data_IF_865179625861
#
_entry.id   IF_865179625861
#
_cell.length_a   1.000
_cell.length_b   1.000
_cell.length_c   1.000
_cell.angle_alpha   90.00
_cell.angle_beta   90.00
_cell.angle_gamma   90.00
#
_symmetry.space_group_name_H-M   'P 1'
#
loop_
_entity.id
_entity.type
_entity.pdbx_description
1 polymer ?
#
# COMPACT_ATOMS: atom_id res chain seq x y z
N UNK A 1 9.05 1.73 16.79
CA UNK A 1 8.95 1.41 14.70
C UNK A 1 8.16 -0.28 15.22
N UNK A 2 8.76 -1.08 15.84
CA UNK A 2 7.78 -2.64 15.82
C UNK A 2 6.16 -2.15 15.76
N UNK A 3 6.03 -1.37 17.08
CA UNK A 3 4.80 -1.68 17.96
C UNK A 3 4.07 -0.70 16.84
N UNK A 4 4.42 0.47 16.18
CA UNK A 4 3.58 0.98 15.35
C UNK A 4 3.23 0.53 14.11
N UNK A 5 4.41 -0.22 13.66
CA UNK A 5 3.69 -1.47 12.64
C UNK A 5 2.81 -2.59 12.92
N UNK A 6 2.61 -2.76 14.14
CA UNK A 6 1.87 -3.67 14.49
C UNK A 6 0.40 -3.28 15.18
N UNK A 7 0.35 -1.77 15.38
CA UNK A 7 -0.79 -1.04 15.94
C UNK A 7 -1.69 -1.05 14.52
N UNK A 8 -1.02 -0.37 13.32
CA UNK A 8 -1.35 -0.55 12.24
C UNK A 8 -1.84 -1.76 11.62
N UNK A 9 -1.17 -2.74 11.26
CA UNK A 9 -1.69 -4.29 10.88
C UNK A 9 -2.60 -4.48 12.23
N UNK A 10 -3.07 -4.13 13.53
CA UNK A 10 -4.33 -4.35 14.30
C UNK A 10 -5.33 -3.39 13.57
N UNK A 11 -5.10 -2.49 12.69
CA UNK A 11 -6.38 -1.46 12.69
C UNK A 11 -6.39 -1.95 11.43
N UNK A 12 -5.66 -2.17 11.10
CA UNK A 12 -5.95 -3.03 9.11
C UNK A 12 -7.08 -4.41 9.23
N UNK A 13 -6.39 -5.43 10.33
CA UNK A 13 -6.91 -6.97 10.04
C UNK A 13 -7.82 -7.40 11.38
N UNK A 14 -8.15 -6.29 12.57
CA UNK A 14 -8.07 -7.02 13.97
C UNK A 14 -7.68 -6.85 15.10
N UNK A 15 -7.92 -6.36 16.44
CA UNK A 15 -7.52 -6.49 17.31
C UNK A 15 -6.16 -7.88 17.51
N UNK A 16 -6.84 -9.05 17.64
CA UNK A 16 -5.96 -9.87 17.44
C UNK A 16 -4.96 -9.98 16.74
N UNK A 17 -4.86 -9.43 15.85
CA UNK A 17 -3.79 -10.04 14.53
C UNK A 17 -2.40 -9.50 14.79
N UNK A 18 -1.49 -10.96 14.94
CA UNK A 18 -0.09 -10.37 14.85
C UNK A 18 0.37 -10.62 13.64
N UNK A 19 1.94 -10.45 13.45
CA UNK A 19 2.88 -10.59 12.50
C UNK A 19 2.72 -11.76 11.73
N UNK A 20 2.81 -12.41 10.73
CA UNK A 20 3.50 -13.64 10.27
C UNK A 20 4.89 -13.38 10.06
N UNK A 21 5.74 -14.72 10.30
CA UNK A 21 6.65 -14.61 10.11
C UNK A 21 7.37 -13.75 8.66
N UNK A 22 7.89 -13.33 9.29
CA UNK A 22 8.93 -12.21 7.70
C UNK A 22 8.32 -11.04 7.35
N UNK A 23 6.74 -10.72 7.95
CA UNK A 23 6.44 -9.78 7.48
C UNK A 23 6.97 -8.19 8.25
N UNK A 24 7.39 -8.39 9.43
CA UNK A 24 8.19 -7.32 10.21
C UNK A 24 9.52 -6.79 9.55
N UNK A 25 10.56 -8.04 9.22
CA UNK A 25 11.64 -8.42 8.42
C UNK A 25 11.12 -7.16 7.37
N UNK A 26 10.54 -7.35 6.80
CA UNK A 26 9.67 -7.11 5.13
C UNK A 26 9.71 -5.56 5.40
N UNK A 27 8.80 -5.22 6.00
CA UNK A 27 8.36 -3.73 6.61
C UNK A 27 9.65 -2.93 6.55
N UNK A 28 10.66 -3.23 7.73
CA UNK A 28 11.93 -3.01 8.50
C UNK A 28 12.56 -2.69 7.10
N UNK A 29 12.70 -3.51 6.32
CA UNK A 29 13.32 -3.66 5.15
C UNK A 29 13.49 -2.41 3.86
N UNK A 30 12.42 -2.10 3.75
CA UNK A 30 11.53 -1.40 3.10
C UNK A 30 11.68 0.09 3.63
N UNK A 31 11.47 0.46 5.02
CA UNK A 31 11.45 1.57 5.36
C UNK A 31 12.85 2.01 5.89
N UNK A 32 13.81 1.35 5.81
CA UNK A 32 14.97 1.94 5.86
C UNK A 32 15.68 1.84 4.62
N UNK A 33 15.01 1.91 3.27
CA UNK A 33 15.33 2.35 1.97
C UNK A 33 15.89 1.15 1.35
N UNK A 34 15.78 -0.28 1.66
CA UNK A 34 16.59 -1.16 0.95
C UNK A 34 15.43 -1.99 -0.26
N UNK A 35 15.90 -2.18 -1.38
CA UNK A 35 15.42 -3.02 -2.26
C UNK A 35 15.14 -4.23 -1.30
N UNK A 36 13.89 -4.98 -1.47
CA UNK A 36 13.63 -5.90 -0.95
C UNK A 36 13.08 -6.72 -1.99
N UNK A 37 12.98 -7.97 -1.95
CA UNK A 37 12.87 -9.10 -2.52
C UNK A 37 11.72 -9.95 -2.06
N UNK A 38 10.58 -10.48 -1.91
CA UNK A 38 9.61 -11.19 -1.54
C UNK A 38 8.78 -12.09 -1.37
N UNK A 39 9.45 -13.82 -1.82
CA UNK A 39 8.99 -14.58 -2.34
C UNK A 39 8.26 -15.28 -0.93
N UNK A 40 6.63 -15.38 -1.20
CA UNK A 40 5.77 -16.17 -0.33
C UNK A 40 4.67 -16.88 -1.32
N UNK A 41 3.64 -17.39 -0.53
CA UNK A 41 2.81 -17.98 -0.85
C UNK A 41 1.45 -17.03 -1.25
N UNK A 42 0.56 -17.17 -2.36
CA UNK A 42 -0.86 -16.54 -1.48
C UNK A 42 -1.41 -16.61 -0.55
N UNK A 43 -2.19 -15.44 0.01
CA UNK A 43 -2.57 -15.40 1.32
C UNK A 43 -1.76 -15.29 2.41
N UNK A 44 -0.40 -15.25 1.92
CA UNK A 44 0.77 -14.85 3.13
C UNK A 44 0.40 -13.29 3.80
N UNK A 45 -0.13 -12.97 3.03
CA UNK A 45 -0.14 -11.11 3.55
C UNK A 45 0.39 -10.09 2.99
N UNK A 46 1.01 -10.15 1.93
CA UNK A 46 1.77 -9.31 0.78
C UNK A 46 1.53 -8.00 0.78
N UNK A 47 0.61 -7.82 0.99
CA UNK A 47 -0.27 -5.84 0.78
C UNK A 47 -0.29 -5.71 2.00
N UNK A 48 -0.45 -6.63 3.08
CA UNK A 48 0.14 -5.51 4.40
C UNK A 48 1.52 -4.99 4.98
N UNK A 49 2.41 -5.64 3.96
CA UNK A 49 3.81 -5.13 4.15
C UNK A 49 4.04 -4.02 3.30
N UNK A 50 3.40 -3.89 1.86
CA UNK A 50 3.74 -2.52 1.00
C UNK A 50 2.29 -1.30 1.76
N UNK A 51 1.55 -1.56 2.43
CA UNK A 51 0.64 -1.05 2.84
C UNK A 51 1.14 -0.10 4.27
N UNK A 52 1.35 -1.07 5.05
CA UNK A 52 2.28 -0.40 6.40
C UNK A 52 3.21 0.35 5.86
N UNK A 53 4.09 -0.06 5.36
CA UNK A 53 5.49 0.55 4.74
C UNK A 53 5.04 2.07 4.49
N UNK A 54 4.16 1.99 3.11
CA UNK A 54 3.65 3.43 2.80
C UNK A 54 3.48 4.21 3.94
N UNK A 55 2.48 4.05 4.45
CA UNK A 55 1.93 4.69 5.93
C UNK A 55 3.10 5.05 6.69
N UNK A 56 4.04 4.26 7.24
CA UNK A 56 4.92 4.92 7.86
C UNK A 56 5.57 5.89 7.11
N UNK A 57 6.15 5.52 5.87
CA UNK A 57 6.90 6.64 4.65
C UNK A 57 5.85 8.06 4.91
N UNK A 58 4.91 7.81 4.62
CA UNK A 58 4.02 9.11 4.44
C UNK A 58 3.71 9.79 5.88
N UNK A 59 3.56 9.39 7.01
CA UNK A 59 3.98 9.90 7.99
C UNK A 59 5.47 11.26 8.29
N UNK A 60 6.40 10.00 7.37
CA UNK A 60 7.60 11.21 7.80
C UNK A 60 7.87 11.84 6.58
N UNK A 61 7.07 12.22 5.62
CA UNK A 61 7.05 12.78 4.73
C UNK A 61 7.35 12.77 3.53
N UNK A 62 7.23 11.09 3.42
CA UNK A 62 7.95 10.70 1.70
C UNK A 62 6.74 11.20 0.46
N UNK A 63 7.20 10.71 -0.35
CA UNK A 63 6.22 10.94 -1.63
C UNK A 63 5.18 9.46 -1.09
N UNK A 64 4.03 9.69 -2.72
CA UNK A 64 3.04 8.49 -2.87
C UNK A 64 4.36 7.29 -2.80
N UNK A 65 2.93 6.19 -2.74
CA UNK A 65 3.71 4.79 -2.95
C UNK A 65 3.02 4.09 -4.68
N UNK A 66 4.11 3.97 -5.31
CA UNK A 66 3.34 3.60 -7.03
C UNK A 66 3.06 2.13 -6.88
N UNK A 67 2.03 1.56 -7.11
CA UNK A 67 1.43 -0.05 -6.97
C UNK A 67 1.31 -0.77 -8.29
N UNK A 68 2.02 -1.44 -8.60
CA UNK A 68 1.86 -2.27 -10.15
C UNK A 68 1.41 -3.56 -10.08
N UNK A 69 -0.08 -3.39 -10.34
CA UNK A 69 -0.49 -5.01 -10.36
C UNK A 69 -1.54 -5.29 -11.61
N UNK A 70 -1.16 -6.47 -12.11
CA UNK A 70 -2.13 -7.05 -13.13
C UNK A 70 -3.45 -7.29 -13.00
N UNK A 71 -3.92 -7.22 -12.07
CA UNK A 71 -5.44 -7.51 -11.50
C UNK A 71 -6.27 -7.10 -10.77
N UNK A 72 -7.00 -5.91 -11.61
CA UNK A 72 -8.03 -4.73 -11.45
C UNK A 72 -9.17 -5.23 -10.47
N UNK A 73 -9.46 -6.59 -10.72
CA UNK A 73 -10.53 -7.53 -9.64
C UNK A 73 -10.16 -7.37 -8.25
N UNK A 74 -8.68 -7.35 -8.13
CA UNK A 74 -8.16 -7.20 -6.42
C UNK A 74 -7.82 -5.65 -6.15
N UNK A 75 -8.03 -4.63 -6.93
CA UNK A 75 -7.84 -3.41 -6.45
C UNK A 75 -8.79 -2.86 -5.67
N UNK A 76 -10.24 -2.72 -5.79
CA UNK A 76 -10.85 -2.31 -4.88
C UNK A 76 -10.46 -2.81 -3.53
N UNK A 77 -10.53 -4.17 -3.37
CA UNK A 77 -10.05 -4.62 -2.18
C UNK A 77 -8.81 -4.33 -1.41
N UNK A 78 -8.00 -3.82 -2.40
CA UNK A 78 -7.21 -2.84 -1.74
C UNK A 78 -6.86 -1.81 -1.27
N UNK A 79 -8.13 -0.92 -1.86
CA UNK A 79 -8.52 0.60 -1.56
C UNK A 79 -9.03 0.55 -0.18
N UNK A 80 -9.83 -0.39 -0.41
CA UNK A 80 -10.82 -0.64 0.81
C UNK A 80 -9.60 -0.81 2.35
N UNK A 81 -8.39 -2.00 2.12
CA UNK A 81 -7.35 -2.03 3.15
C UNK A 81 -6.99 -1.34 3.43
N UNK A 82 -6.29 -0.21 2.55
CA UNK A 82 -5.56 0.79 2.62
C UNK A 82 -5.99 2.04 3.57
N UNK A 83 -7.44 2.23 2.97
CA UNK A 83 -8.07 3.16 3.76
C UNK A 83 -8.76 2.98 4.99
N UNK A 84 -8.42 1.83 5.57
CA UNK A 84 -8.37 1.28 6.89
C UNK A 84 -7.52 2.09 7.84
N UNK A 85 -6.22 1.84 7.27
CA UNK A 85 -4.63 2.53 8.01
C UNK A 85 -4.33 3.65 7.77
N UNK A 86 -5.97 5.08 6.71
CA UNK A 86 -5.93 6.05 6.70
C UNK A 86 -4.80 6.34 5.82
N UNK A 87 -5.04 5.44 4.62
CA UNK A 87 -4.12 5.51 3.36
C UNK A 87 -5.48 5.79 2.58
N UNK A 88 -5.21 7.21 1.52
CA UNK A 88 -5.85 7.52 0.56
C UNK A 88 -5.04 6.88 -1.09
N UNK A 89 -6.11 6.35 -1.45
CA UNK A 89 -5.20 4.88 -2.54
C UNK A 89 -6.26 5.34 -3.92
N UNK A 90 -5.51 5.96 -4.53
CA UNK A 90 -6.37 5.70 -6.22
C UNK A 90 -6.09 4.79 -7.62
N UNK A 91 -6.45 4.47 -8.33
CA UNK A 91 -6.19 3.76 -9.93
C UNK A 91 -6.15 4.49 -10.65
N UNK A 92 -5.09 4.45 -11.22
CA UNK A 92 -5.51 4.71 -13.20
C UNK A 92 -5.44 3.32 -13.98
N UNK A 93 -6.25 3.37 -14.63
CA UNK A 93 -6.00 1.72 -15.67
C UNK A 93 -7.20 2.10 -16.45
N UNK A 94 -7.76 0.93 -17.71
CA UNK A 94 -8.43 1.20 -19.06
C UNK A 94 -10.16 1.33 -18.30
N UNK A 95 -10.53 1.10 -17.14
CA UNK A 95 -11.24 1.07 -16.93
C UNK A 95 -12.27 2.88 -16.14
N UNK A 96 -11.50 3.81 -16.27
CA UNK A 96 -11.67 4.88 -15.32
C UNK A 96 -10.65 6.05 -15.96
N UNK A 97 -10.69 5.74 -17.53
CA UNK A 97 -9.19 7.53 -18.61
C UNK A 97 -10.20 8.53 -18.26
N UNK A 98 -11.49 8.85 -18.01
CA UNK A 98 -12.08 10.00 -17.81
C UNK A 98 -11.87 10.20 -16.49
N UNK A 99 -11.21 9.54 -15.44
CA UNK A 99 -10.97 10.19 -14.03
C UNK A 99 -9.06 10.46 -14.36
N UNK A 100 -8.09 10.46 -15.24
CA UNK A 100 -6.99 10.29 -15.18
C UNK A 100 -6.72 11.50 -14.73
N UNK A 101 -7.02 12.45 -15.63
CA UNK A 101 -6.38 14.22 -15.20
C UNK A 101 -6.95 14.64 -13.80
N UNK A 102 -8.13 13.99 -13.17
CA UNK A 102 -8.27 14.53 -11.50
C UNK A 102 -7.27 13.51 -10.92
N UNK A 103 -7.07 12.13 -10.84
CA UNK A 103 -6.20 11.48 -10.40
C UNK A 103 -4.43 12.09 -10.21
N UNK A 104 -4.03 12.46 -11.67
CA UNK A 104 -3.08 13.15 -11.58
C UNK A 104 -2.59 14.57 -11.25
N UNK A 105 -3.70 15.28 -11.07
CA UNK A 105 -4.02 16.84 -9.79
C UNK A 105 -3.71 16.32 -8.55
N UNK A 106 -4.69 15.24 -8.41
CA UNK A 106 -4.82 14.92 -6.82
C UNK A 106 -3.46 14.00 -6.32
N UNK A 107 -2.43 13.56 -7.24
CA UNK A 107 -1.45 13.06 -7.02
C UNK A 107 0.04 14.30 -7.06
N UNK A 108 -0.11 15.04 -7.70
CA UNK A 108 0.65 16.31 -7.64
C UNK A 108 0.40 17.27 -6.49
N UNK A 109 -0.50 17.11 -5.82
CA UNK A 109 -0.98 17.90 -4.84
C UNK A 109 -0.72 17.26 -3.18
N UNK A 110 -0.31 16.33 -3.93
CA UNK A 110 0.17 14.89 -2.46
C UNK A 110 -0.88 14.71 -1.64
N UNK A 111 -1.85 14.89 -2.19
CA UNK A 111 -3.32 13.96 -1.59
C UNK A 111 -3.28 12.54 -1.87
N UNK A 112 -2.47 11.97 -2.87
CA UNK A 112 -2.63 10.61 -2.65
C UNK A 112 -1.54 9.82 -1.93
N UNK A 113 -1.41 8.72 -1.14
CA UNK A 113 -0.51 7.85 -0.89
C UNK A 113 -0.25 7.00 -1.42
N UNK A 114 -1.34 6.20 -2.81
CA UNK A 114 -0.81 5.11 -2.91
C UNK A 114 -1.30 5.04 -4.40
N UNK A 115 -0.51 5.46 -5.50
CA UNK A 115 -1.46 5.02 -6.96
C UNK A 115 -1.06 4.09 -7.40
N UNK A 116 -2.16 2.98 -7.50
CA UNK A 116 -2.41 1.89 -8.51
C UNK A 116 -2.40 1.66 -9.95
N UNK A 117 -1.78 1.05 -10.08
CA UNK A 117 -1.48 1.02 -11.69
C UNK A 117 -1.55 -0.46 -12.02
N UNK A 118 -1.88 -0.35 -13.79
CA UNK A 118 -2.07 -2.07 -14.26
C UNK A 118 -0.80 -1.31 -15.18
N UNK A 119 -0.37 -2.62 -15.67
CA UNK A 119 1.48 -2.76 -16.26
C UNK A 119 1.18 -2.37 -17.26
N UNK A 120 -0.05 -2.09 -18.20
CA UNK A 120 0.23 -1.40 -19.44
C UNK A 120 0.09 -0.11 -19.94
N UNK A 121 0.14 0.62 -18.55
CA UNK A 121 0.72 2.18 -18.31
C UNK A 121 1.82 2.59 -17.69
#
# INVERSE_FOLDING_TARGET
MRDQALFLLKQMLGSETEFREGQWEAIKSIISGKRTLIVQRTGWGKSVVYFIATRMLRVKGAGPTLLISPLLSLMRNQIENAARIGLRAQTINSDNVDEWNQVEEELKNGEIDILLLSPER
#
